data_IF_267387413964
#
_entry.id   IF_267387413964
#
_cell.length_a   1.000
_cell.length_b   1.000
_cell.length_c   1.000
_cell.angle_alpha   90.00
_cell.angle_beta   90.00
_cell.angle_gamma   90.00
#
_symmetry.space_group_name_H-M   'P 1'
#
loop_
_entity.id
_entity.type
_entity.pdbx_description
1 polymer ?
#
# COMPACT_ATOMS: atom_id res chain seq x y z
N UNK A 1 12.59 6.23 14.74
CA UNK A 1 10.99 6.33 14.96
C UNK A 1 10.45 7.15 16.15
N UNK A 2 9.54 7.41 15.77
CA UNK A 2 8.16 7.94 17.45
C UNK A 2 6.88 7.31 16.47
N UNK A 3 6.22 6.44 17.50
CA UNK A 3 5.15 6.37 17.32
C UNK A 3 4.20 6.68 18.09
N UNK A 4 2.96 6.77 18.04
CA UNK A 4 1.72 6.80 19.05
C UNK A 4 0.54 5.91 19.06
N UNK A 5 -0.34 5.55 19.60
CA UNK A 5 -1.29 4.71 19.92
C UNK A 5 -2.28 5.31 20.34
N UNK A 6 -3.73 5.37 19.88
CA UNK A 6 -5.14 6.24 19.97
C UNK A 6 -5.92 5.04 19.68
N UNK A 7 -7.24 4.86 20.54
CA UNK A 7 -8.60 4.35 20.40
C UNK A 7 -9.58 5.33 20.06
N UNK A 8 -10.20 4.96 19.20
CA UNK A 8 -11.34 6.05 18.36
C UNK A 8 -12.71 5.10 18.26
N UNK A 9 -13.61 5.28 18.97
CA UNK A 9 -14.97 4.63 18.25
C UNK A 9 -15.24 4.57 16.77
N UNK A 10 -15.67 3.93 16.17
CA UNK A 10 -15.79 3.27 14.82
C UNK A 10 -16.97 2.37 14.82
N UNK A 11 -17.84 2.79 13.77
CA UNK A 11 -18.91 1.73 12.94
C UNK A 11 -18.49 0.63 12.74
N UNK A 12 -18.42 -0.44 12.96
CA UNK A 12 -18.14 -1.77 12.61
C UNK A 12 -18.55 -2.08 11.18
N UNK A 13 -17.42 -2.95 10.65
CA UNK A 13 -17.06 -2.92 9.42
C UNK A 13 -17.59 -4.36 8.58
N UNK A 14 -17.41 -4.40 7.64
CA UNK A 14 -17.65 -5.52 6.78
C UNK A 14 -16.11 -6.67 6.88
N UNK A 15 -16.31 -7.95 7.30
CA UNK A 15 -15.18 -8.69 7.70
C UNK A 15 -15.02 -9.46 5.86
N UNK A 16 -13.87 -11.02 6.33
CA UNK A 16 -14.02 -11.50 5.44
C UNK A 16 -15.46 -12.63 4.97
N UNK A 17 -16.07 -12.73 6.03
CA UNK A 17 -17.40 -13.57 5.96
C UNK A 17 -18.26 -12.24 5.56
N UNK A 18 -17.89 -11.01 4.86
CA UNK A 18 -19.16 -9.99 4.15
C UNK A 18 -19.74 -8.85 5.41
N UNK A 19 -20.47 -8.16 5.09
CA UNK A 19 -21.15 -7.33 5.79
C UNK A 19 -21.59 -7.61 7.23
N UNK A 20 -21.44 -6.37 8.35
CA UNK A 20 -22.16 -6.79 9.48
C UNK A 20 -23.66 -7.10 9.54
N UNK A 21 -24.32 -7.71 10.22
CA UNK A 21 -25.78 -8.27 10.56
C UNK A 21 -26.69 -6.93 11.49
N UNK A 22 -25.67 -6.29 11.85
CA UNK A 22 -26.30 -4.81 12.59
C UNK A 22 -25.37 -3.81 13.19
N UNK A 23 -25.71 -2.85 12.85
CA UNK A 23 -24.45 -1.59 13.13
C UNK A 23 -24.09 -1.98 14.66
N UNK A 24 -22.99 -1.40 14.73
CA UNK A 24 -22.57 -1.37 16.56
C UNK A 24 -21.24 -0.44 16.35
N UNK A 25 -20.87 0.40 17.47
CA UNK A 25 -19.37 0.93 17.22
C UNK A 25 -18.65 0.22 18.60
N UNK A 26 -17.45 0.05 17.51
CA UNK A 26 -16.30 -0.49 18.70
C UNK A 26 -15.69 -0.13 18.47
N UNK A 27 -14.31 -0.76 19.31
CA UNK A 27 -13.04 0.17 19.59
C UNK A 27 -12.24 0.28 18.23
N UNK A 28 -11.81 1.00 17.89
CA UNK A 28 -10.60 0.71 17.00
C UNK A 28 -9.49 1.67 17.64
N UNK A 29 -8.24 0.86 16.88
CA UNK A 29 -6.83 0.97 17.72
C UNK A 29 -6.04 1.58 16.46
N UNK A 30 -5.86 2.67 16.83
CA UNK A 30 -4.96 3.21 15.22
C UNK A 30 -3.51 3.18 15.91
N UNK A 31 -2.34 3.27 14.97
CA UNK A 31 -1.18 3.47 15.03
C UNK A 31 -0.84 4.42 14.27
N UNK A 32 0.19 5.80 14.77
CA UNK A 32 0.91 6.78 13.61
C UNK A 32 1.84 6.20 14.19
N UNK A 33 3.11 5.97 13.70
CA UNK A 33 4.42 6.20 13.27
C UNK A 33 5.06 7.04 12.05
N UNK A 34 6.05 7.11 12.84
CA UNK A 34 7.06 8.51 12.04
C UNK A 34 8.06 8.41 11.95
N UNK A 35 8.75 7.84 10.84
CA UNK A 35 10.04 7.57 10.23
C UNK A 35 11.04 8.24 9.87
N UNK A 36 12.29 8.65 10.17
CA UNK A 36 13.42 9.88 9.70
C UNK A 36 14.69 8.50 9.26
N UNK A 37 15.15 9.12 7.88
CA UNK A 37 16.45 8.09 7.46
C UNK A 37 17.20 9.12 6.69
N UNK A 38 18.16 8.73 7.31
CA UNK A 38 19.74 9.64 7.26
C UNK A 38 19.77 10.32 6.09
N UNK A 39 19.26 9.88 4.89
CA UNK A 39 19.15 10.70 3.58
C UNK A 39 18.14 11.45 3.60
N UNK A 40 17.42 11.93 4.75
CA UNK A 40 16.41 12.76 5.21
C UNK A 40 15.26 12.88 4.52
N UNK A 41 15.00 11.29 3.94
CA UNK A 41 13.61 10.87 3.51
C UNK A 41 12.56 10.72 5.02
N UNK A 42 11.76 11.53 4.78
CA UNK A 42 10.36 10.82 5.85
C UNK A 42 9.61 10.26 5.77
N UNK A 43 8.79 9.13 6.32
CA UNK A 43 7.81 8.18 6.57
C UNK A 43 7.05 8.77 7.32
N UNK A 44 5.43 8.37 7.03
CA UNK A 44 4.47 8.37 8.18
C UNK A 44 3.71 6.69 7.94
N UNK A 45 3.86 6.54 8.75
CA UNK A 45 2.41 4.66 8.68
C UNK A 45 1.62 5.10 9.57
N UNK A 46 0.42 5.52 9.50
CA UNK A 46 -0.81 5.85 9.65
C UNK A 46 -2.17 4.71 9.45
N UNK A 47 -1.87 3.57 10.23
CA UNK A 47 -2.92 2.07 9.94
C UNK A 47 -3.90 1.90 11.28
N UNK A 48 -5.20 1.95 10.68
CA UNK A 48 -5.56 0.94 11.93
C UNK A 48 -6.49 -0.30 10.89
N UNK A 49 -6.68 -1.56 11.76
CA UNK A 49 -6.73 -2.94 11.31
C UNK A 49 -8.38 -2.78 10.87
N UNK A 50 -9.13 -2.60 11.38
CA UNK A 50 -10.51 -1.78 10.91
C UNK A 50 -10.51 -1.10 9.96
N UNK A 51 -9.41 -0.44 8.90
CA UNK A 51 -9.70 0.04 7.68
C UNK A 51 -10.05 -1.08 6.24
N UNK A 52 -9.54 -2.38 6.82
CA UNK A 52 -9.84 -3.99 6.15
C UNK A 52 -11.27 -3.32 5.62
N UNK A 53 -11.56 -3.80 4.27
CA UNK A 53 -13.18 -4.21 3.59
C UNK A 53 -13.64 -3.23 4.52
N UNK A 54 -13.63 -1.71 4.99
CA UNK A 54 -14.18 -0.73 5.79
C UNK A 54 -15.28 0.15 4.43
N UNK A 55 -16.19 0.46 4.48
CA UNK A 55 -16.91 1.60 3.91
C UNK A 55 -16.87 2.44 4.28
N UNK A 56 -16.77 3.17 5.36
CA UNK A 56 -16.61 4.52 6.74
C UNK A 56 -15.14 4.91 6.60
N UNK A 57 -13.84 3.93 6.26
CA UNK A 57 -12.33 4.15 6.36
C UNK A 57 -12.14 3.65 4.87
N UNK A 58 -11.27 4.92 3.93
CA UNK A 58 -10.57 4.42 2.83
C UNK A 58 -8.83 4.61 3.30
N UNK A 59 -8.05 3.56 2.65
CA UNK A 59 -6.72 4.15 2.66
C UNK A 59 -6.26 4.91 2.02
N UNK A 60 -4.85 5.49 2.33
CA UNK A 60 -4.26 6.49 2.11
C UNK A 60 -2.93 5.96 1.32
N UNK A 61 -2.78 6.61 0.36
CA UNK A 61 -1.15 6.36 0.12
C UNK A 61 -1.02 7.84 -0.44
N UNK A 62 0.22 7.95 -0.16
CA UNK A 62 0.92 9.53 -0.70
C UNK A 62 2.21 9.45 -0.55
N UNK A 63 2.61 9.89 -1.76
CA UNK A 63 4.03 9.67 -2.38
C UNK A 63 4.56 10.83 -2.78
N UNK A 64 5.64 11.63 -2.42
CA UNK A 64 6.21 13.31 -2.90
C UNK A 64 7.36 12.96 -3.35
N UNK A 65 7.88 13.53 -3.97
CA UNK A 65 9.10 13.66 -4.66
C UNK A 65 9.23 15.21 -5.31
N UNK A 66 10.39 15.26 -5.79
CA UNK A 66 11.24 16.94 -6.22
C UNK A 66 10.08 17.48 -7.27
N UNK A 67 9.44 16.51 -7.75
CA UNK A 67 8.95 16.84 -9.24
C UNK A 67 7.65 17.06 -8.89
N UNK A 68 6.96 16.32 -7.80
CA UNK A 68 5.57 16.16 -8.26
C UNK A 68 5.08 14.81 -6.70
N UNK A 69 3.53 14.62 -7.06
CA UNK A 69 3.33 13.94 -5.92
C UNK A 69 2.18 12.75 -6.44
N UNK A 70 2.16 11.70 -5.66
CA UNK A 70 1.06 10.73 -5.68
C UNK A 70 0.39 10.83 -4.42
N UNK A 71 -1.27 10.92 -4.91
CA UNK A 71 -1.95 10.89 -3.50
C UNK A 71 -3.20 9.88 -4.24
N UNK A 72 -3.41 8.60 -3.47
CA UNK A 72 -3.88 7.56 -3.98
C UNK A 72 -3.97 7.66 -5.46
N UNK A 73 -5.35 7.82 -6.19
CA UNK A 73 -5.09 8.44 -7.87
C UNK A 73 -4.88 9.43 -8.22
N UNK A 74 -4.34 9.98 -8.00
CA UNK A 74 -4.02 11.47 -8.20
C UNK A 74 -2.92 11.88 -8.19
N UNK A 75 -2.32 12.02 -9.75
CA UNK A 75 -0.67 11.94 -9.84
C UNK A 75 -0.70 13.78 -10.31
N UNK A 76 0.33 14.84 -9.43
CA UNK A 76 0.64 15.69 -9.76
C UNK A 76 1.93 15.84 -9.66
N UNK A 77 2.37 16.60 -11.18
CA UNK A 77 3.86 16.80 -11.37
C UNK A 77 3.55 17.87 -11.90
N UNK A 78 5.20 18.84 -12.09
CA UNK A 78 5.57 20.16 -13.25
C UNK A 78 5.78 19.13 -14.65
N UNK A 79 4.88 19.80 -15.66
CA UNK A 79 5.75 19.49 -17.11
C UNK A 79 6.76 20.43 -17.49
N UNK A 80 7.21 21.71 -16.96
CA UNK A 80 8.04 22.49 -17.00
C UNK A 80 7.87 23.71 -16.26
N UNK A 81 9.16 24.54 -15.68
CA UNK A 81 9.19 25.74 -14.40
C UNK A 81 7.57 26.42 -14.17
N UNK A 82 7.07 27.04 -15.59
CA UNK A 82 5.77 27.56 -15.17
C UNK A 82 4.52 26.41 -14.93
N UNK A 83 4.72 25.42 -15.69
CA UNK A 83 3.63 24.72 -15.99
C UNK A 83 3.09 23.39 -14.94
N UNK A 84 2.37 23.29 -13.94
CA UNK A 84 1.88 22.09 -13.25
C UNK A 84 0.79 21.41 -13.90
N UNK A 85 0.35 20.00 -13.66
CA UNK A 85 -0.27 19.45 -14.48
C UNK A 85 -0.75 18.35 -13.35
N UNK A 86 -1.98 17.73 -13.47
CA UNK A 86 -2.61 16.82 -12.76
C UNK A 86 -3.31 15.62 -13.46
N UNK A 87 -3.26 14.73 -13.32
CA UNK A 87 -3.94 13.70 -14.05
C UNK A 87 -4.13 12.46 -13.01
N UNK A 88 -5.13 11.37 -13.30
CA UNK A 88 -6.02 10.82 -12.15
C UNK A 88 -5.59 9.51 -12.92
N UNK A 89 -4.89 8.10 -12.25
CA UNK A 89 -4.75 6.83 -12.53
C UNK A 89 -6.54 6.22 -12.89
N UNK A 90 -6.85 6.44 -13.95
CA UNK A 90 -7.84 5.78 -14.08
C UNK A 90 -8.16 4.36 -13.90
N UNK A 91 -8.90 3.54 -13.54
CA UNK A 91 -8.84 2.11 -13.34
C UNK A 91 -9.80 1.82 -14.49
N UNK A 92 -9.49 1.26 -15.55
CA UNK A 92 -9.72 0.12 -16.51
C UNK A 92 -10.39 -1.21 -16.41
N UNK A 93 -11.80 -1.39 -16.19
CA UNK A 93 -12.48 -2.41 -16.04
C UNK A 93 -13.38 -3.37 -17.18
N UNK A 94 -13.37 -4.21 -17.28
CA UNK A 94 -14.62 -4.70 -18.61
C UNK A 94 -15.76 -5.45 -18.09
N UNK A 95 -16.45 -5.49 -18.94
CA UNK A 95 -17.88 -6.63 -19.04
C UNK A 95 -18.97 -4.83 -18.50
N UNK A 96 -18.49 -3.51 -18.79
CA UNK A 96 -19.50 -3.10 -18.45
C UNK A 96 -20.36 -2.26 -20.05
N UNK A 97 -21.45 -2.33 -19.87
CA UNK A 97 -22.40 -2.10 -21.34
C UNK A 97 -22.32 -3.04 -22.38
N UNK A 98 -21.98 -2.85 -23.71
CA UNK A 98 -21.96 -3.27 -24.59
C UNK A 98 -20.35 -4.53 -24.72
N UNK A 99 -19.49 -4.34 -23.75
CA UNK A 99 -18.50 -5.08 -23.47
C UNK A 99 -18.54 -6.31 -23.77
N UNK A 100 -18.05 -7.40 -24.54
CA UNK A 100 -18.60 -8.56 -24.38
C UNK A 100 -16.93 -10.13 -23.98
N UNK A 101 -15.90 -8.78 -22.96
CA UNK A 101 -14.82 -9.41 -23.02
C UNK A 101 -15.02 -10.20 -21.66
N UNK A 102 -16.22 -9.86 -20.94
CA UNK A 102 -16.54 -10.47 -19.27
C UNK A 102 -15.92 -9.52 -18.49
N UNK A 103 -16.51 -9.90 -17.11
CA UNK A 103 -15.99 -9.33 -16.29
C UNK A 103 -14.71 -9.25 -15.48
N UNK A 104 -13.40 -8.18 -15.86
CA UNK A 104 -12.45 -8.34 -15.22
C UNK A 104 -11.67 -6.89 -15.00
N UNK A 105 -11.04 -6.94 -13.79
CA UNK A 105 -9.55 -6.00 -14.27
C UNK A 105 -8.64 -5.88 -15.14
N UNK A 106 -8.48 -4.89 -16.21
CA UNK A 106 -7.42 -4.39 -17.30
C UNK A 106 -6.18 -4.09 -16.74
N UNK A 107 -6.89 -2.97 -16.06
CA UNK A 107 -4.96 -2.16 -15.86
C UNK A 107 -5.46 -0.59 -15.34
N UNK A 108 -4.62 0.29 -15.32
CA UNK A 108 -4.81 1.53 -15.05
C UNK A 108 -4.49 2.40 -16.07
N UNK A 109 -4.51 3.64 -16.76
CA UNK A 109 -3.88 4.40 -17.63
C UNK A 109 -3.84 5.54 -16.44
N UNK A 110 -2.95 6.17 -17.34
CA UNK A 110 -2.74 7.82 -16.77
C UNK A 110 -2.45 8.56 -18.02
N UNK A 111 -3.13 9.82 -17.74
CA UNK A 111 -3.33 10.63 -19.37
C UNK A 111 -3.46 10.47 -20.76
N UNK A 112 -4.46 9.06 -20.79
CA UNK A 112 -4.53 8.50 -21.92
C UNK A 112 -3.35 6.90 -21.89
N UNK A 113 -2.24 7.24 -21.02
CA UNK A 113 -1.13 5.74 -21.43
C UNK A 113 -1.57 5.24 -20.20
N UNK A 114 -1.18 3.39 -20.97
CA UNK A 114 -1.22 2.65 -20.14
C UNK A 114 -0.29 2.35 -18.99
N UNK A 115 -0.26 2.88 -17.82
CA UNK A 115 1.12 2.55 -16.91
C UNK A 115 0.68 1.47 -15.97
N UNK A 116 -0.35 0.44 -16.26
CA UNK A 116 -0.18 -0.80 -15.62
C UNK A 116 -1.15 -1.47 -16.43
N UNK A 117 -0.67 -2.73 -16.43
CA UNK A 117 -1.65 -3.91 -17.16
C UNK A 117 -1.82 -5.34 -16.21
N UNK A 118 -2.90 -5.83 -15.92
CA UNK A 118 -2.95 -6.60 -15.37
C UNK A 118 -2.51 -7.99 -15.85
N UNK A 119 -1.73 -8.66 -15.32
CA UNK A 119 -1.28 -9.98 -15.76
C UNK A 119 -1.90 -10.92 -15.82
N UNK A 120 -2.71 -11.51 -15.10
CA UNK A 120 -3.83 -12.01 -15.02
C UNK A 120 -5.02 -12.39 -15.98
N UNK A 121 -4.89 -11.30 -16.65
CA UNK A 121 -6.27 -11.08 -17.70
C UNK A 121 -6.95 -12.27 -18.06
N UNK A 122 -7.89 -12.86 -18.40
CA UNK A 122 -8.93 -12.77 -17.44
C UNK A 122 -9.60 -12.65 -16.70
N UNK A 123 -8.79 -12.75 -16.01
CA UNK A 123 -9.29 -13.63 -14.26
C UNK A 123 -10.32 -11.99 -13.17
N UNK A 124 -10.61 -13.06 -12.84
CA UNK A 124 -12.19 -11.94 -12.09
C UNK A 124 -11.24 -11.84 -10.54
N UNK A 125 -10.35 -11.49 -10.64
CA UNK A 125 -9.33 -11.51 -9.05
C UNK A 125 -9.14 -9.86 -9.00
N UNK A 126 -10.35 -9.94 -7.85
CA UNK A 126 -9.41 -8.00 -6.73
C UNK A 126 -7.97 -7.78 -7.04
N UNK A 127 -7.19 -6.45 -6.41
CA UNK A 127 -6.45 -6.20 -6.65
C UNK A 127 -5.33 -7.02 -5.76
N UNK A 128 -6.13 -7.34 -4.85
CA UNK A 128 -5.37 -7.76 -3.83
C UNK A 128 -4.91 -9.57 -4.01
N UNK A 129 -5.77 -9.80 -4.98
CA UNK A 129 -5.51 -11.24 -5.82
C UNK A 129 -4.74 -11.23 -6.49
N UNK A 130 -4.94 -10.21 -7.90
CA UNK A 130 -3.93 -9.66 -8.21
C UNK A 130 -2.21 -9.98 -7.63
N UNK A 131 -2.38 -9.22 -6.55
CA UNK A 131 -0.98 -8.49 -5.59
C UNK A 131 -0.62 -10.08 -5.37
N UNK A 132 -1.29 -10.98 -4.96
CA UNK A 132 -1.04 -12.54 -4.28
C UNK A 132 -0.55 -12.79 -5.22
N UNK A 133 -1.30 -13.43 -6.74
CA UNK A 133 -0.66 -13.93 -7.71
C UNK A 133 0.45 -13.77 -8.52
N UNK A 134 0.87 -12.32 -8.59
CA UNK A 134 2.03 -11.82 -8.76
C UNK A 134 2.87 -12.31 -7.98
N UNK A 135 2.85 -12.26 -6.52
CA UNK A 135 3.71 -12.84 -5.98
C UNK A 135 4.14 -14.15 -5.89
N UNK A 136 3.33 -14.97 -5.87
CA UNK A 136 3.35 -16.46 -6.54
C UNK A 136 3.91 -16.83 -7.44
N UNK A 137 4.05 -16.21 -8.50
CA UNK A 137 4.11 -16.07 -10.07
C UNK A 137 5.81 -16.07 -9.87
N UNK A 138 6.08 -14.90 -9.22
CA UNK A 138 7.98 -14.30 -8.77
C UNK A 138 8.57 -15.53 -8.30
N UNK A 139 7.87 -15.96 -7.10
CA UNK A 139 8.31 -17.04 -6.19
C UNK A 139 8.48 -18.17 -7.06
N UNK A 140 7.71 -18.52 -7.61
CA UNK A 140 7.87 -19.53 -8.57
C UNK A 140 9.22 -19.49 -9.54
N UNK A 141 8.98 -18.33 -10.49
CA UNK A 141 10.41 -18.25 -11.02
C UNK A 141 11.63 -18.26 -10.31
N UNK A 142 11.50 -17.74 -8.94
CA UNK A 142 12.64 -17.43 -8.49
C UNK A 142 13.37 -19.01 -7.90
N UNK A 143 11.76 -19.76 -7.71
CA UNK A 143 12.74 -20.99 -6.90
C UNK A 143 12.86 -21.90 -8.13
N UNK A 144 12.92 -21.83 -9.73
CA UNK A 144 13.59 -22.07 -10.78
C UNK A 144 14.81 -21.51 -10.86
N UNK A 145 15.00 -20.86 -10.05
CA UNK A 145 16.81 -19.95 -10.71
C UNK A 145 16.81 -18.77 -11.22
N UNK A 146 15.17 -18.37 -11.39
CA UNK A 146 15.25 -16.32 -11.14
C UNK A 146 15.33 -15.71 -10.48
N UNK A 147 15.96 -14.04 -11.18
CA UNK A 147 15.72 -13.20 -10.69
C UNK A 147 14.88 -13.32 -8.76
N UNK A 148 15.59 -12.95 -8.35
CA UNK A 148 14.55 -12.14 -6.44
C UNK A 148 13.64 -11.43 -6.77
N UNK A 149 12.90 -11.23 -6.22
CA UNK A 149 11.89 -10.16 -6.52
C UNK A 149 11.47 -9.05 -4.90
N UNK A 150 11.66 -9.88 -3.60
CA UNK A 150 11.45 -9.31 -2.46
C UNK A 150 12.42 -10.36 -1.82
N UNK A 151 13.32 -9.62 -1.44
CA UNK A 151 14.80 -10.61 -0.91
C UNK A 151 14.13 -10.67 0.45
N UNK A 152 14.50 -11.73 1.35
CA UNK A 152 14.88 -12.17 2.97
C UNK A 152 15.72 -10.58 3.67
N UNK A 153 16.43 -10.25 2.47
CA UNK A 153 16.88 -8.90 3.27
C UNK A 153 16.27 -7.51 3.64
N UNK A 154 15.24 -7.32 2.58
CA UNK A 154 14.22 -6.47 2.73
C UNK A 154 13.19 -7.50 3.67
N UNK A 155 12.61 -8.22 3.64
CA UNK A 155 11.52 -8.62 4.34
C UNK A 155 11.83 -8.57 5.76
N UNK A 156 13.58 -8.64 6.31
CA UNK A 156 13.85 -8.58 7.20
C UNK A 156 14.04 -7.01 7.84
N UNK A 157 14.36 -6.04 6.84
CA UNK A 157 14.59 -4.95 6.91
C UNK A 157 12.84 -4.33 7.31
N UNK A 158 11.72 -4.28 6.99
CA UNK A 158 10.84 -4.30 7.10
C UNK A 158 9.85 -5.00 8.30
N UNK A 159 10.33 -5.91 8.84
CA UNK A 159 10.15 -6.35 10.28
C UNK A 159 11.28 -5.70 11.17
N UNK A 160 11.93 -5.23 10.77
CA UNK A 160 12.85 -4.28 11.58
C UNK A 160 12.62 -3.17 11.89
N UNK A 161 11.96 -2.41 11.05
CA UNK A 161 10.81 -0.89 10.84
C UNK A 161 9.77 -1.45 12.02
N UNK A 162 9.22 -2.22 12.11
CA UNK A 162 8.14 -2.82 12.91
C UNK A 162 8.65 -2.92 14.14
N UNK A 163 9.08 -3.45 14.41
CA UNK A 163 10.06 -3.81 16.03
C UNK A 163 10.35 -2.54 16.63
N UNK A 164 10.86 -1.86 15.61
CA UNK A 164 11.38 -0.21 16.22
C UNK A 164 9.89 0.67 16.44
N UNK A 165 8.45 0.14 15.97
CA UNK A 165 7.53 1.19 16.09
C UNK A 165 7.00 0.53 17.15
N UNK A 166 7.19 -0.81 17.44
CA UNK A 166 6.46 -1.64 18.83
C UNK A 166 7.78 -1.12 19.95
N UNK A 167 8.92 -1.53 19.59
CA UNK A 167 9.59 -0.35 20.94
C UNK A 167 9.43 0.94 21.15
N UNK A 168 8.81 1.79 19.94
CA UNK A 168 8.42 3.47 20.54
C UNK A 168 7.15 3.19 21.23
N UNK A 169 6.40 2.55 20.92
CA UNK A 169 4.89 2.32 21.39
C UNK A 169 5.45 2.24 22.78
N UNK A 170 6.12 1.19 23.29
CA UNK A 170 6.42 0.24 24.69
C UNK A 170 6.97 1.67 25.49
N UNK A 171 8.04 2.58 25.42
CA UNK A 171 8.83 2.74 25.86
C UNK A 171 8.50 4.72 25.52
N UNK A 172 7.73 4.87 25.34
CA UNK A 172 7.31 6.08 24.70
C UNK A 172 7.81 7.09 24.78
N UNK A 173 9.36 6.63 23.97
CA UNK A 173 10.41 7.26 22.97
C UNK A 173 10.69 7.05 22.13
N UNK A 174 11.68 7.69 21.21
CA UNK A 174 12.09 7.31 19.89
C UNK A 174 12.80 6.63 19.70
N UNK A 175 12.66 5.45 18.85
CA UNK A 175 13.67 4.24 18.90
C UNK A 175 14.25 4.63 17.82
N UNK A 176 15.53 4.47 17.77
CA UNK A 176 16.71 4.54 16.84
C UNK A 176 17.39 3.21 16.03
N UNK A 177 17.53 2.80 14.59
CA UNK A 177 17.64 1.50 13.97
C UNK A 177 19.55 2.02 13.76
N UNK A 178 20.04 0.45 13.90
CA UNK A 178 21.38 0.52 14.22
C UNK A 178 21.11 -0.57 12.56
N UNK A 179 22.62 -0.56 12.14
CA UNK A 179 22.86 -1.28 11.08
C UNK A 179 22.61 -2.82 11.06
N UNK A 180 21.82 -3.92 10.27
CA UNK A 180 21.70 -4.98 10.37
C UNK A 180 22.07 -5.84 9.75
N UNK A 181 22.71 -7.13 9.81
CA UNK A 181 23.73 -8.08 9.57
C UNK A 181 23.04 -8.14 7.80
N UNK A 182 21.83 -8.55 7.73
CA UNK A 182 21.50 -8.15 6.03
C UNK A 182 21.26 -7.02 5.24
N UNK A 183 21.85 -5.68 5.99
CA UNK A 183 22.65 -4.78 5.14
C UNK A 183 23.34 -4.82 4.44
N UNK A 184 24.83 -6.06 4.78
CA UNK A 184 25.79 -5.84 3.42
C UNK A 184 25.75 -7.16 2.53
N UNK A 185 24.28 -7.88 2.50
CA UNK A 185 23.66 -8.47 1.04
C UNK A 185 22.95 -8.17 0.70
N UNK A 186 22.36 -6.77 0.67
CA UNK A 186 22.04 -5.92 -0.35
C UNK A 186 22.02 -4.97 -1.35
#
# INVERSE_FOLDING_TARGET
>A
SRTARFVTPLVNSPGRDGPPAEEKIVDSAQVLAQFRFEDGRFGVYDFSGDQYFSYARSPRVLVRGERGEIENETVRWLLDPASGVSARLERADTGHGGNLEGYFHRGYTLGGEWVYRNPFAPGRLADDEIAIATALEKMAAYAEGGPDFYSLAEAAQDRYLDLLMEQSLRTGQPAASVTQPWAAGA
#
